data_IF_974089935116
#
_entry.id   IF_974089935116
#
_cell.length_a   1.000
_cell.length_b   1.000
_cell.length_c   1.000
_cell.angle_alpha   90.00
_cell.angle_beta   90.00
_cell.angle_gamma   90.00
#
_symmetry.space_group_name_H-M   'P 1'
#
loop_
_entity.id
_entity.type
_entity.pdbx_description
1 polymer ?
#
# COMPACT_ATOMS: atom_id res chain seq x y z
N UNK A 1 -18.88 7.71 -4.82
CA UNK A 1 -17.32 7.07 -4.48
C UNK A 1 -16.97 7.88 -6.18
N UNK A 2 -16.10 8.26 -5.39
CA UNK A 2 -14.79 9.09 -6.39
C UNK A 2 -13.79 7.98 -7.01
N UNK A 3 -13.49 8.31 -7.84
CA UNK A 3 -12.70 8.32 -8.77
C UNK A 3 -11.44 8.42 -8.54
N UNK A 4 -10.02 7.14 -8.10
CA UNK A 4 -9.04 7.94 -7.46
C UNK A 4 -8.01 8.02 -8.34
N UNK A 5 -7.75 7.83 -9.79
CA UNK A 5 -7.48 8.46 -11.24
C UNK A 5 -7.47 9.48 -11.00
N UNK A 6 -8.55 10.19 -10.80
CA UNK A 6 -8.95 11.71 -11.29
C UNK A 6 -8.57 12.94 -10.49
N UNK A 7 -8.02 12.26 -8.89
CA UNK A 7 -7.67 13.05 -8.03
C UNK A 7 -5.97 12.84 -8.07
N UNK A 8 -5.23 13.67 -8.61
CA UNK A 8 -3.58 13.96 -8.09
C UNK A 8 -3.40 13.34 -6.40
N UNK A 9 -3.88 13.87 -5.57
CA UNK A 9 -3.91 13.81 -3.96
C UNK A 9 -4.38 12.70 -3.65
N UNK A 10 -5.30 12.23 -3.98
CA UNK A 10 -5.53 10.67 -3.81
C UNK A 10 -4.68 9.80 -4.64
N UNK A 11 -4.10 9.71 -5.76
CA UNK A 11 -2.92 9.50 -6.22
C UNK A 11 -1.63 8.90 -5.07
N UNK A 12 -1.44 10.23 -5.06
CA UNK A 12 -0.44 10.23 -4.35
C UNK A 12 -0.05 9.45 -2.87
N UNK A 13 -1.28 10.06 -2.32
CA UNK A 13 -1.81 9.12 -0.94
C UNK A 13 -1.98 8.06 -0.97
N UNK A 14 -2.12 6.82 -2.01
CA UNK A 14 -1.98 5.34 -2.54
C UNK A 14 -0.71 5.16 -2.36
N UNK A 15 0.48 6.02 -3.27
CA UNK A 15 1.61 5.66 -3.42
C UNK A 15 2.19 5.71 -2.21
N UNK A 16 1.94 6.79 -0.81
CA UNK A 16 2.58 6.79 0.26
C UNK A 16 2.13 5.50 1.03
N UNK A 17 1.02 5.25 1.14
CA UNK A 17 0.96 4.39 1.80
C UNK A 17 1.14 3.21 1.73
N UNK A 18 1.45 2.82 -0.04
CA UNK A 18 2.06 1.31 -0.11
C UNK A 18 3.27 1.43 0.12
N UNK A 19 3.99 2.71 -0.15
CA UNK A 19 5.56 2.76 0.54
C UNK A 19 5.45 2.53 2.41
N UNK A 20 4.66 3.20 2.79
CA UNK A 20 4.07 2.62 4.64
C UNK A 20 4.49 1.34 4.78
N UNK A 21 3.41 0.82 4.18
CA UNK A 21 3.68 -0.70 4.01
C UNK A 21 5.05 -1.35 3.95
N UNK A 22 5.58 -1.29 2.82
CA UNK A 22 7.00 -1.78 2.08
C UNK A 22 7.90 -1.02 3.56
N UNK A 23 7.87 -0.05 4.00
CA UNK A 23 8.70 0.47 4.89
C UNK A 23 8.60 -0.13 6.66
N UNK A 24 7.69 -0.33 6.99
CA UNK A 24 7.17 -0.82 8.25
C UNK A 24 7.41 -2.30 7.92
N UNK A 25 7.56 -3.16 7.19
CA UNK A 25 8.08 -4.28 6.65
C UNK A 25 9.40 -4.36 6.94
N UNK A 26 10.26 -3.84 6.50
CA UNK A 26 11.46 -3.13 6.68
C UNK A 26 12.28 -2.84 7.74
N UNK A 27 10.81 -2.18 8.20
CA UNK A 27 11.69 -2.15 9.31
C UNK A 27 11.23 -2.87 10.72
N UNK A 28 10.51 -3.94 10.66
CA UNK A 28 10.44 -4.87 11.04
C UNK A 28 11.04 -5.77 10.53
N UNK A 29 12.41 -6.01 10.03
CA UNK A 29 13.73 -6.58 9.46
C UNK A 29 13.22 -7.99 8.46
N UNK A 30 12.18 -7.32 7.95
CA UNK A 30 12.16 -8.46 6.47
C UNK A 30 12.70 -7.89 5.07
N UNK A 31 13.28 -8.49 4.67
CA UNK A 31 13.25 -8.07 3.28
C UNK A 31 12.38 -7.96 2.45
N UNK A 32 11.88 -7.23 1.79
CA UNK A 32 10.35 -7.00 0.74
C UNK A 32 11.21 -7.00 -0.69
N UNK A 33 10.59 -8.06 -2.04
CA UNK A 33 11.10 -8.26 -2.98
C UNK A 33 9.60 -7.97 -4.13
N UNK A 34 9.75 -7.73 -4.62
CA UNK A 34 8.41 -7.78 -5.69
C UNK A 34 8.68 -9.12 -6.73
N UNK A 35 7.25 -9.79 -7.24
CA UNK A 35 7.13 -11.08 -7.80
C UNK A 35 6.78 -10.69 -9.53
N UNK A 36 7.39 -10.73 -9.86
CA UNK A 36 6.51 -10.35 -11.37
C UNK A 36 5.10 -11.22 -11.89
N UNK A 37 4.46 -10.42 -12.22
CA UNK A 37 3.32 -10.96 -13.12
C UNK A 37 2.14 -11.29 -11.93
N UNK A 38 2.81 -10.84 -10.46
CA UNK A 38 1.96 -11.44 -9.57
C UNK A 38 0.61 -10.19 -9.06
N UNK A 39 -0.61 -10.32 -9.03
CA UNK A 39 -1.25 -9.43 -7.81
C UNK A 39 -1.49 -7.96 -8.49
N UNK A 40 -0.86 -7.59 -9.90
CA UNK A 40 -0.80 -6.23 -10.10
C UNK A 40 0.37 -5.10 -9.32
N UNK A 41 1.14 -5.85 -8.65
CA UNK A 41 2.12 -5.56 -8.32
C UNK A 41 1.93 -5.11 -6.70
N UNK A 42 0.53 -5.70 -6.27
CA UNK A 42 0.40 -5.37 -4.54
C UNK A 42 0.85 -6.34 -3.81
N UNK A 43 1.65 -8.08 -4.55
CA UNK A 43 2.14 -8.89 -4.21
C UNK A 43 3.86 -8.25 -3.72
N UNK A 44 4.08 -8.94 -2.62
CA UNK A 44 5.67 -9.40 -2.26
C UNK A 44 5.81 -10.29 -1.73
N UNK A 45 7.18 -11.18 -1.93
CA UNK A 45 7.98 -11.67 -0.99
C UNK A 45 8.09 -11.07 -0.22
N UNK A 46 7.94 -11.71 1.06
CA UNK A 46 8.77 -11.21 2.19
C UNK A 46 10.09 -12.47 2.86
N UNK A 47 11.14 -11.98 3.11
CA UNK A 47 11.90 -12.68 3.87
C UNK A 47 12.49 -11.95 5.27
N UNK A 48 12.75 -13.10 6.16
CA UNK A 48 13.26 -13.07 7.09
C UNK A 48 14.25 -13.72 8.33
N UNK A 49 15.75 -14.08 8.05
CA UNK A 49 16.28 -15.34 8.07
C UNK A 49 16.16 -16.26 7.55
N UNK A 50 15.79 -17.26 7.94
CA UNK A 50 14.54 -18.59 7.44
C UNK A 50 13.52 -18.74 6.97
N UNK A 51 12.52 -17.32 7.45
CA UNK A 51 10.88 -17.43 7.10
C UNK A 51 11.30 -16.42 5.78
N UNK A 52 10.17 -17.46 5.02
CA UNK A 52 9.41 -16.88 3.73
C UNK A 52 7.88 -16.24 3.84
N UNK A 53 7.69 -15.66 3.23
CA UNK A 53 6.25 -15.46 3.17
C UNK A 53 5.73 -14.64 1.57
N UNK A 54 4.49 -15.22 1.50
CA UNK A 54 4.34 -13.98 0.10
C UNK A 54 3.04 -13.52 0.89
N UNK A 55 3.34 -11.80 0.68
CA UNK A 55 1.77 -11.18 1.05
C UNK A 55 1.42 -10.06 0.11
N UNK A 56 0.52 -10.01 0.48
CA UNK A 56 -0.69 -8.97 -0.51
C UNK A 56 -0.94 -7.70 0.42
N UNK A 57 -0.32 -6.54 -0.16
CA UNK A 57 -0.20 -5.19 0.55
C UNK A 57 -1.84 -4.55 0.03
N UNK A 58 -2.44 -4.22 1.16
CA UNK A 58 -4.01 -3.58 0.63
C UNK A 58 -3.58 -2.16 1.11
N UNK A 59 -3.82 -1.05 0.71
CA UNK A 59 -3.54 -0.06 0.64
C UNK A 59 -5.36 0.70 0.92
N UNK A 60 -6.01 1.62 2.28
CA UNK A 60 -7.47 1.80 1.74
C UNK A 60 -7.08 3.63 2.34
N UNK A 61 -7.83 4.52 2.44
CA UNK A 61 -8.16 5.96 2.21
C UNK A 61 -9.11 6.00 2.94
N UNK A 62 -9.94 5.27 3.19
CA UNK A 62 -11.71 5.09 3.90
C UNK A 62 -11.55 3.74 5.08
N UNK A 63 -10.68 2.78 5.20
CA UNK A 63 -10.69 1.82 6.30
C UNK A 63 -11.27 1.02 5.98
N UNK A 64 -11.49 0.67 4.48
CA UNK A 64 -11.87 -0.82 4.43
C UNK A 64 -11.08 -1.23 2.92
N UNK A 65 -10.91 -2.39 3.07
CA UNK A 65 -10.29 -3.49 2.13
C UNK A 65 -10.91 -4.37 1.55
N UNK A 66 -10.71 -4.63 -0.20
CA UNK A 66 -11.31 -6.05 -0.77
C UNK A 66 -10.71 -6.65 -1.59
N UNK A 67 -11.08 -7.69 -0.94
CA UNK A 67 -10.45 -8.67 -2.63
C UNK A 67 -11.85 -9.21 -3.53
N UNK A 68 -11.82 -9.31 -4.62
CA UNK A 68 -12.40 -9.57 -5.62
C UNK A 68 -12.78 -11.11 -5.32
N UNK A 69 -13.72 -11.75 -5.65
CA UNK A 69 -14.07 -13.57 -6.42
C UNK A 69 -13.28 -13.64 -7.69
N UNK A 70 -13.19 -14.31 -7.70
CA UNK A 70 -12.14 -15.29 -9.09
C UNK A 70 -13.44 -15.25 -9.99
N UNK A 71 -12.98 -16.15 -11.91
CA UNK A 71 -14.85 -15.59 -12.12
C UNK A 71 -15.42 -17.40 -12.10
N UNK A 72 -14.66 -18.26 -11.46
CA UNK A 72 -15.22 -19.46 -10.84
C UNK A 72 -16.25 -19.08 -9.65
N UNK A 73 -16.12 -18.01 -8.81
CA UNK A 73 -16.57 -17.80 -7.99
C UNK A 73 -16.55 -18.54 -6.77
N UNK A 74 -15.29 -19.46 -6.32
CA UNK A 74 -14.99 -20.23 -5.61
C UNK A 74 -14.33 -19.64 -4.77
N UNK A 75 -13.03 -18.70 -5.28
CA UNK A 75 -11.88 -18.32 -4.16
C UNK A 75 -11.57 -16.92 -4.24
N UNK A 76 -10.49 -15.87 -3.68
CA UNK A 76 -10.61 -14.88 -3.74
C UNK A 76 -9.80 -14.28 -4.26
N UNK A 77 -9.52 -13.56 -5.19
CA UNK A 77 -8.56 -12.88 -6.36
C UNK A 77 -7.60 -12.92 -5.38
N UNK A 78 -6.20 -13.28 -5.37
CA UNK A 78 -4.92 -12.86 -4.68
C UNK A 78 -5.24 -13.39 -3.05
N UNK A 79 -5.93 -13.39 -2.28
CA UNK A 79 -6.16 -13.70 -0.91
C UNK A 79 -5.92 -14.89 -1.35
N UNK A 80 -6.38 -15.50 -2.00
CA UNK A 80 -6.26 -17.48 -2.08
C UNK A 80 -5.01 -17.68 -2.21
N UNK A 81 -3.70 -16.68 -2.86
CA UNK A 81 -2.59 -17.39 -3.27
C UNK A 81 -1.22 -16.49 -1.94
N UNK A 82 -1.90 -15.79 -0.94
CA UNK A 82 -1.09 -14.80 0.21
C UNK A 82 -0.80 -16.01 1.27
N UNK A 83 0.37 -15.46 1.98
CA UNK A 83 0.56 -16.06 3.31
C UNK A 83 -0.31 -15.21 3.97
N UNK A 84 0.07 -13.91 3.89
CA UNK A 84 -0.48 -12.50 4.81
C UNK A 84 -0.63 -11.71 3.91
N UNK A 85 -1.69 -10.70 4.86
CA UNK A 85 -2.33 -8.93 3.93
C UNK A 85 -1.47 -8.43 4.89
N UNK A 86 -0.97 -7.28 4.30
CA UNK A 86 -0.29 -5.78 4.96
C UNK A 86 -1.24 -5.32 4.30
N UNK A 87 -2.52 -4.97 5.45
CA UNK A 87 -3.07 -3.69 5.31
C UNK A 87 -3.25 -2.28 5.94
N UNK A 88 -2.81 -1.51 4.81
CA UNK A 88 -2.35 -0.03 5.11
C UNK A 88 -3.41 0.76 5.14
N UNK A 89 -3.81 1.52 6.41
CA UNK A 89 -4.93 2.76 5.92
C UNK A 89 -4.51 3.65 6.68
N UNK A 90 -5.32 5.00 6.58
CA UNK A 90 -5.15 5.82 7.08
C UNK A 90 -5.63 5.78 8.62
N UNK A 91 -5.16 6.34 9.66
CA UNK A 91 -5.79 6.59 10.61
C UNK A 91 -7.16 7.66 10.83
N UNK A 92 -7.40 8.23 9.80
CA UNK A 92 -8.61 8.78 10.11
C UNK A 92 -9.02 9.30 8.55
N UNK A 93 -10.14 9.01 8.40
CA UNK A 93 -10.76 9.13 7.14
C UNK A 93 -10.72 10.37 6.52
N UNK A 94 -11.13 11.58 7.81
CA UNK A 94 -11.75 13.16 7.07
C UNK A 94 -10.42 13.50 7.55
N UNK A 95 -8.95 13.20 8.52
CA UNK A 95 -8.24 14.11 8.64
C UNK A 95 -6.41 13.27 8.79
N UNK A 96 -6.46 12.48 7.66
CA UNK A 96 -5.64 11.12 7.89
C UNK A 96 -3.98 12.03 8.35
N UNK A 97 -3.27 11.49 9.06
CA UNK A 97 -2.00 11.82 9.84
C UNK A 97 -0.82 10.46 9.70
N UNK A 98 -1.25 9.82 10.04
CA UNK A 98 -0.33 8.91 9.79
C UNK A 98 -1.40 7.52 9.40
N UNK A 99 0.07 6.63 8.39
CA UNK A 99 -0.71 5.54 7.93
C UNK A 99 -0.29 4.53 9.27
N UNK A 100 -1.30 3.47 8.88
CA UNK A 100 -1.44 2.34 10.17
C UNK A 100 -1.67 0.88 9.45
N UNK A 101 -0.25 0.67 9.92
CA UNK A 101 0.37 -0.83 8.90
C UNK A 101 -0.02 -2.13 9.73
N UNK A 102 -1.07 -3.03 9.44
CA UNK A 102 -1.06 -4.09 10.17
C UNK A 102 -0.72 -5.24 9.03
N UNK A 103 0.15 -6.76 9.76
CA UNK A 103 0.23 -7.57 9.51
C UNK A 103 -0.56 -8.79 10.05
N UNK A 104 -1.38 -8.92 9.07
CA UNK A 104 -2.53 -10.49 9.41
C UNK A 104 -2.62 -11.35 8.44
N UNK A 105 -2.56 -12.63 9.71
CA UNK A 105 -2.73 -13.94 8.74
C UNK A 105 -3.77 -14.30 7.58
N UNK A 106 -3.33 -15.04 6.12
CA UNK A 106 -4.23 -14.64 4.99
C UNK A 106 -4.95 -15.93 5.24
N UNK A 107 -5.28 -16.71 6.49
CA UNK A 107 -6.16 -18.10 6.73
C UNK A 107 -7.14 -16.85 7.72
N UNK A 108 -6.48 -16.28 8.24
CA UNK A 108 -7.54 -15.13 9.03
C UNK A 108 -8.55 -14.66 8.02
N UNK A 109 -7.66 -13.58 7.23
CA UNK A 109 -8.01 -12.79 6.22
C UNK A 109 -9.04 -13.54 5.35
N UNK A 110 -8.47 -14.72 4.79
CA UNK A 110 -9.81 -15.54 4.48
C UNK A 110 -10.87 -15.82 5.00
N UNK A 111 -11.06 -16.28 6.32
CA UNK A 111 -12.48 -16.90 7.04
C UNK A 111 -13.11 -15.53 7.41
N UNK A 112 -12.89 -14.19 7.69
CA UNK A 112 -13.54 -13.23 7.63
C UNK A 112 -13.96 -12.59 6.28
N UNK A 113 -13.13 -12.52 5.04
CA UNK A 113 -14.04 -12.42 4.03
C UNK A 113 -15.19 -13.84 3.50
N UNK A 114 -14.79 -14.66 3.96
CA UNK A 114 -16.08 -16.28 4.02
C UNK A 114 -17.30 -15.71 4.55
N UNK A 115 -17.14 -15.29 5.69
CA UNK A 115 -18.30 -15.09 6.80
C UNK A 115 -18.99 -13.71 6.72
N UNK A 116 -17.94 -13.25 5.76
CA UNK A 116 -18.80 -11.73 5.00
C UNK A 116 -19.34 -11.75 3.80
N UNK A 117 -19.25 -13.13 3.15
CA UNK A 117 -19.35 -13.35 1.92
C UNK A 117 -21.02 -13.93 1.91
N UNK A 118 -20.88 -15.10 3.05
CA UNK A 118 -22.45 -15.97 3.53
C UNK A 118 -23.43 -15.01 3.75
N UNK A 119 -23.17 -14.41 5.04
CA UNK A 119 -23.82 -13.07 5.47
C UNK A 119 -24.18 -12.37 4.47
N UNK A 120 -23.82 -11.75 3.48
CA UNK A 120 -24.30 -11.08 2.20
C UNK A 120 -25.29 -12.23 1.06
N UNK A 121 -24.81 -12.86 1.12
CA UNK A 121 -25.99 -13.96 0.83
C UNK A 121 -27.00 -14.47 1.24
N UNK A 122 -26.66 -14.67 2.59
CA UNK A 122 -28.04 -15.43 3.59
C UNK A 122 -29.20 -14.12 3.35
N UNK A 123 -28.53 -12.77 3.48
CA UNK A 123 -29.20 -11.54 3.69
C UNK A 123 -29.91 -11.39 2.31
N UNK A 124 -29.73 -11.98 1.48
CA UNK A 124 -30.38 -11.58 -0.61
C UNK A 124 -29.65 -11.09 -1.49
N UNK A 125 -28.12 -10.52 -1.18
CA UNK A 125 -27.75 -9.31 -1.94
C UNK A 125 -27.06 -10.04 -2.97
N UNK A 126 -26.77 -9.39 -3.93
CA UNK A 126 -26.16 -9.97 -5.25
C UNK A 126 -24.51 -9.55 -5.37
N UNK A 127 -23.76 -10.52 -5.11
CA UNK A 127 -22.34 -10.33 -5.26
C UNK A 127 -21.87 -10.13 -6.45
N UNK A 128 -21.29 -8.87 -6.65
CA UNK A 128 -20.93 -9.29 -8.05
C UNK A 128 -20.04 -10.01 -8.66
N UNK A 129 -19.89 -11.38 -9.56
CA UNK A 129 -19.16 -12.36 -10.40
C UNK A 129 -17.73 -11.95 -10.72
N UNK A 130 -17.64 -10.51 -11.29
CA UNK A 130 -16.74 -9.69 -12.08
C UNK A 130 -16.12 -8.30 -11.74
N UNK A 131 -15.30 -8.05 -10.98
CA UNK A 131 -14.00 -7.09 -10.78
C UNK A 131 -14.80 -6.07 -9.45
N UNK A 132 -15.87 -6.42 -8.90
CA UNK A 132 -16.47 -5.64 -7.37
C UNK A 132 -15.91 -6.73 -6.59
N UNK A 133 -14.71 -6.25 -5.53
CA UNK A 133 -15.02 -7.25 -4.20
C UNK A 133 -16.01 -6.69 -3.04
N UNK A 134 -15.92 -7.78 -2.50
CA UNK A 134 -16.50 -7.55 -0.79
C UNK A 134 -15.33 -6.50 -0.43
N UNK A 135 -16.45 -5.84 0.30
CA UNK A 135 -15.23 -4.86 1.46
C UNK A 135 -15.81 -5.18 3.14
N UNK A 136 -14.68 -4.95 3.79
CA UNK A 136 -14.88 -5.11 5.18
C UNK A 136 -13.91 -4.54 5.78
N UNK A 137 -14.56 -3.52 7.01
CA UNK A 137 -13.78 -2.29 7.43
C UNK A 137 -12.97 -2.96 8.09
N UNK A 138 -12.31 -2.63 8.23
CA UNK A 138 -10.55 -2.69 8.94
C UNK A 138 -11.28 -2.65 11.12
N UNK A 139 -11.81 -1.14 10.89
CA UNK A 139 -11.83 -0.51 12.39
C UNK A 139 -13.53 -0.78 12.91
N UNK A 140 -14.02 -0.97 12.21
CA UNK A 140 -15.73 -1.39 13.03
C UNK A 140 -15.44 -2.53 13.93
N UNK A 141 -16.13 -2.65 14.63
CA UNK A 141 -16.50 -4.03 15.72
C UNK A 141 -17.29 -5.17 14.55
N UNK A 142 -16.63 -6.24 14.98
CA UNK A 142 -17.53 -7.38 13.96
C UNK A 142 -19.14 -7.60 14.91
N UNK A 143 -19.79 -7.80 13.91
CA UNK A 143 -21.21 -7.53 14.14
C UNK A 143 -22.05 -8.25 13.20
N UNK A 144 -23.55 -9.39 13.96
CA UNK A 144 -24.15 -9.72 12.81
C UNK A 144 -25.13 -9.06 12.19
N UNK A 145 -25.24 -7.86 12.84
CA UNK A 145 -26.10 -6.56 12.05
C UNK A 145 -25.30 -5.27 12.48
N UNK A 146 -25.54 -4.54 11.36
CA UNK A 146 -25.47 -4.43 9.84
C UNK A 146 -24.75 -5.68 9.31
N UNK A 147 -25.49 -6.44 8.31
CA UNK A 147 -24.43 -6.98 7.43
C UNK A 147 -22.88 -6.82 7.44
N UNK A 148 -23.23 -5.34 6.76
CA UNK A 148 -22.10 -4.87 6.48
C UNK A 148 -20.42 -5.09 7.35
N UNK A 149 -20.68 -5.41 8.78
CA UNK A 149 -20.00 -5.12 9.99
C UNK A 149 -19.82 -6.91 10.06
N UNK A 150 -19.92 -8.31 9.01
CA UNK A 150 -19.91 -9.12 9.92
C UNK A 150 -18.32 -8.85 8.73
N UNK A 151 -17.27 -10.23 9.64
CA UNK A 151 -15.81 -10.30 9.00
C UNK A 151 -14.88 -9.05 9.44
N UNK A 152 -15.84 -7.57 9.96
CA UNK A 152 -14.84 -6.49 9.96
C UNK A 152 -13.93 -6.56 11.54
N UNK A 153 -13.33 -5.47 11.69
CA UNK A 153 -12.19 -5.48 13.06
C UNK A 153 -11.00 -6.36 12.85
N UNK A 154 -10.54 -6.36 11.74
CA UNK A 154 -9.17 -6.65 11.38
C UNK A 154 -8.21 -6.17 12.00
N UNK A 155 -8.20 -4.68 12.15
CA UNK A 155 -7.48 -3.89 12.70
C UNK A 155 -8.04 -3.34 14.49
N UNK A 156 -8.46 -3.56 14.74
CA UNK A 156 -8.98 -3.68 16.33
C UNK A 156 -8.29 -5.23 16.56
N UNK A 157 -8.51 -5.96 16.17
CA UNK A 157 -8.11 -7.39 16.74
C UNK A 157 -6.12 -7.76 16.45
N UNK A 158 -5.72 -7.36 15.38
CA UNK A 158 -4.05 -6.98 15.07
C UNK A 158 -3.54 -5.17 15.35
N UNK A 159 -2.71 -5.74 16.33
CA UNK A 159 -1.80 -4.08 16.97
C UNK A 159 -1.00 -3.68 15.50
N UNK A 160 -1.32 -2.71 14.89
CA UNK A 160 -0.54 -2.24 13.65
C UNK A 160 1.13 -2.41 14.03
N UNK A 161 1.98 -3.10 12.84
CA UNK A 161 2.99 -3.48 13.08
C UNK A 161 3.97 -1.71 13.27
N UNK A 162 3.16 -0.86 12.67
CA UNK A 162 3.95 0.64 12.27
C UNK A 162 3.38 1.41 12.13
N UNK A 163 3.54 2.74 12.83
CA UNK A 163 2.40 4.11 12.44
C UNK A 163 3.30 4.96 11.99
N UNK A 164 3.13 5.46 10.67
CA UNK A 164 3.77 5.67 9.46
C UNK A 164 3.30 7.33 9.64
N UNK A 165 4.17 8.55 9.77
CA UNK A 165 3.48 9.70 9.22
C UNK A 165 3.26 9.98 8.32
N UNK A 166 2.43 10.72 7.59
CA UNK A 166 1.65 11.26 5.95
C UNK A 166 2.14 11.99 5.74
N UNK A 167 2.97 12.47 4.33
CA UNK A 167 3.11 13.74 4.02
C UNK A 167 2.05 14.20 3.76
N UNK A 168 1.73 15.88 3.70
CA UNK A 168 0.96 16.71 2.96
C UNK A 168 0.64 15.91 1.57
N UNK A 169 -0.87 15.77 1.26
CA UNK A 169 -1.46 15.36 -0.09
C UNK A 169 -1.45 16.42 -0.91
N UNK A 170 -0.04 16.89 -2.12
CA UNK A 170 0.19 17.42 -2.92
C UNK A 170 1.31 17.74 -2.98
N UNK A 171 2.23 18.02 -1.82
CA UNK A 171 3.40 18.57 -1.56
C UNK A 171 4.34 17.30 -2.53
N UNK A 172 5.70 17.27 -3.33
CA UNK A 172 6.75 16.35 -3.12
C UNK A 172 7.27 15.93 -2.24
N UNK A 173 7.48 14.59 -1.20
CA UNK A 173 7.81 14.32 -0.33
C UNK A 173 9.26 15.13 -0.11
N UNK A 174 9.19 15.90 0.77
CA UNK A 174 10.56 16.86 0.97
C UNK A 174 11.46 15.23 1.82
N UNK A 175 12.06 15.08 1.18
CA UNK A 175 12.87 13.83 1.53
C UNK A 175 13.59 14.63 2.90
N UNK A 176 13.26 14.19 4.01
CA UNK A 176 14.11 14.77 5.26
C UNK A 176 15.71 13.43 5.01
N UNK A 177 16.14 14.45 5.01
CA UNK A 177 17.96 14.48 4.58
C UNK A 177 18.13 13.63 6.24
N UNK A 178 18.43 12.46 6.42
CA UNK A 178 18.85 11.48 7.06
C UNK A 178 20.31 12.34 7.14
N UNK A 179 20.97 13.19 7.32
CA UNK A 179 22.51 12.86 7.74
C UNK A 179 22.67 11.64 8.38
N UNK A 180 23.51 10.94 7.59
CA UNK A 180 24.47 10.26 8.39
C UNK A 180 25.11 9.30 7.60
N UNK A 181 26.57 9.00 7.40
CA UNK A 181 27.33 8.03 7.27
C UNK A 181 28.22 7.09 6.04
N UNK A 182 29.13 7.70 5.63
CA UNK A 182 29.98 7.84 4.40
C UNK A 182 29.70 5.83 4.00
N UNK A 183 29.85 6.12 2.44
CA UNK A 183 30.19 4.69 2.08
C UNK A 183 31.03 5.79 0.39
N UNK A 184 32.25 5.43 0.75
CA UNK A 184 33.24 5.49 -1.05
C UNK A 184 32.93 6.81 -1.62
N UNK A 185 33.74 7.81 -1.59
CA UNK A 185 33.79 8.89 -2.63
C UNK A 185 34.24 8.31 -4.07
N UNK A 186 33.12 8.28 -4.92
CA UNK A 186 33.75 7.74 -5.98
C UNK A 186 34.05 9.87 -6.79
N UNK A 187 34.56 10.34 -6.30
CA UNK A 187 34.07 11.53 -6.86
C UNK A 187 35.25 11.93 -8.07
N UNK A 188 34.20 11.47 -9.27
CA UNK A 188 34.67 11.65 -10.36
C UNK A 188 33.70 13.06 -11.02
N UNK A 189 34.63 14.26 -11.23
CA UNK A 189 34.14 15.75 -11.47
C UNK A 189 32.77 15.20 -12.13
N UNK A 190 31.80 15.21 -11.99
CA UNK A 190 31.00 15.50 -12.90
C UNK A 190 31.07 16.51 -14.04
N UNK A 191 31.00 16.26 -15.19
CA UNK A 191 30.83 16.96 -16.14
C UNK A 191 29.51 18.34 -16.26
N UNK A 192 30.00 19.37 -17.08
CA UNK A 192 28.54 20.41 -17.03
C UNK A 192 27.64 19.79 -17.78
N UNK A 193 27.99 18.58 -18.23
CA UNK A 193 26.64 18.26 -19.46
C UNK A 193 26.10 16.58 -18.80
N UNK A 194 26.95 16.44 -17.78
CA UNK A 194 26.19 15.12 -17.18
C UNK A 194 25.30 15.64 -15.75
N UNK A 195 25.89 17.43 -15.61
CA UNK A 195 24.61 17.99 -14.75
C UNK A 195 23.79 18.16 -15.48
N UNK A 196 24.02 19.13 -17.03
CA UNK A 196 22.62 19.13 -17.61
C UNK A 196 21.91 18.15 -17.72
N UNK A 197 22.14 17.12 -18.11
CA UNK A 197 21.67 15.69 -18.06
C UNK A 197 20.67 15.41 -16.85
N UNK A 198 21.15 15.39 -15.82
CA UNK A 198 19.94 15.10 -14.71
C UNK A 198 19.88 16.17 -14.07
N UNK A 199 19.37 17.36 -14.49
CA UNK A 199 19.15 18.23 -14.45
C UNK A 199 17.99 18.07 -15.60
N UNK A 200 17.84 17.76 -16.76
CA UNK A 200 16.87 17.80 -18.26
C UNK A 200 16.35 16.64 -17.53
N UNK A 201 16.61 15.60 -17.07
CA UNK A 201 15.84 14.40 -16.86
C UNK A 201 14.52 14.84 -15.36
N UNK A 202 15.39 15.68 -14.72
CA UNK A 202 14.87 15.93 -13.30
C UNK A 202 13.26 16.84 -13.74
N UNK A 203 14.23 17.92 -14.82
CA UNK A 203 12.81 19.24 -14.59
C UNK A 203 12.05 18.78 -15.90
N UNK A 204 11.96 17.73 -16.09
CA UNK A 204 10.92 17.65 -17.80
C UNK A 204 11.54 18.40 -18.93
N UNK A 205 12.90 19.37 -19.20
CA UNK A 205 13.05 19.99 -20.15
C UNK A 205 14.15 20.09 -20.94
N UNK A 206 14.16 19.86 -22.28
CA UNK A 206 15.58 19.55 -23.14
C UNK A 206 16.62 20.21 -22.20
N UNK A 207 17.99 19.26 -22.21
CA UNK A 207 18.93 19.77 -22.07
C UNK A 207 19.31 21.34 -22.70
N UNK A 208 19.04 21.42 -23.78
CA UNK A 208 19.74 22.62 -24.43
C UNK A 208 18.93 23.99 -23.28
N UNK A 209 17.74 23.58 -22.93
CA UNK A 209 16.89 24.63 -22.24
C UNK A 209 17.59 25.18 -20.84
N UNK A 210 18.66 24.32 -20.51
CA UNK A 210 19.41 24.16 -19.50
C UNK A 210 20.83 25.12 -19.76
N UNK A 211 20.84 26.74 -18.77
CA UNK A 211 21.97 26.96 -18.01
C UNK A 211 22.42 27.22 -16.85
N UNK A 212 23.86 27.14 -16.80
CA UNK A 212 24.11 26.74 -15.13
C UNK A 212 25.13 28.10 -15.09
N UNK A 213 24.87 28.39 -14.68
CA UNK A 213 25.99 29.63 -14.34
C UNK A 213 26.03 29.56 -12.37
N UNK A 214 27.62 29.87 -12.53
CA UNK A 214 28.03 29.37 -11.25
C UNK A 214 28.60 31.15 -10.56
N UNK A 215 28.31 31.61 -9.57
CA UNK A 215 28.99 32.98 -9.00
C UNK A 215 29.41 32.50 -7.62
N UNK A 216 30.56 33.57 -7.99
CA UNK A 216 31.61 33.46 -6.61
C UNK A 216 31.46 34.42 -5.78
#
# INVERSE_FOLDING_TARGET
MANIFEDPKKASRKTQLFEAGIHALENDGWQVEKIPGFGKGSVRKITKGSQERIVSIRTTQDQWIAFPRNDAGDAWVTLSDVDAVVAVSVDDKENPRFAQVHLIEGDEMRARFDRAYQARIKAGHSVPKKRRGIWISLYDEEASSPVSRVGAGAGIAHKPIARIPLAEPGLPAEQEKKEAGHAGTDLRPLSISDAKKSLSMFLGVPEESIEIIIRS
#
